data_IF_659754630836
#
_entry.id   IF_659754630836
#
_cell.length_a   1.000
_cell.length_b   1.000
_cell.length_c   1.000
_cell.angle_alpha   90.00
_cell.angle_beta   90.00
_cell.angle_gamma   90.00
#
_symmetry.space_group_name_H-M   'P 1'
#
loop_
_entity.id
_entity.type
_entity.pdbx_description
1 polymer ?
#
# COMPACT_ATOMS: atom_id res chain seq x y z
N UNK A 1 -48.62 -34.41 -57.93
CA UNK A 1 -48.59 -34.12 -59.40
C UNK A 1 -47.72 -32.55 -59.63
N UNK A 2 -46.56 -33.10 -60.37
CA UNK A 2 -45.98 -31.98 -61.33
C UNK A 2 -44.38 -31.78 -60.95
N UNK A 3 -43.59 -30.85 -60.96
CA UNK A 3 -42.80 -31.47 -62.11
C UNK A 3 -41.10 -30.69 -61.40
N UNK A 4 -40.41 -31.57 -61.50
CA UNK A 4 -38.72 -31.64 -61.73
C UNK A 4 -38.15 -30.86 -62.48
N UNK A 5 -37.34 -30.16 -61.98
CA UNK A 5 -36.35 -29.52 -63.04
C UNK A 5 -34.96 -29.32 -62.67
N UNK A 6 -34.07 -30.53 -62.89
CA UNK A 6 -32.63 -30.64 -62.84
C UNK A 6 -31.87 -29.31 -64.01
N UNK A 7 -31.66 -28.62 -63.32
CA UNK A 7 -30.19 -28.58 -64.36
C UNK A 7 -28.42 -28.41 -64.12
N UNK A 8 -28.22 -28.85 -64.55
CA UNK A 8 -26.88 -29.37 -64.37
C UNK A 8 -25.79 -28.60 -65.48
N UNK A 9 -24.92 -27.63 -64.50
CA UNK A 9 -23.86 -26.67 -65.07
C UNK A 9 -22.87 -27.93 -64.91
N UNK A 10 -21.72 -27.60 -66.09
CA UNK A 10 -20.47 -28.02 -66.00
C UNK A 10 -19.46 -27.80 -65.34
N UNK A 11 -18.64 -27.86 -64.65
CA UNK A 11 -17.04 -27.41 -64.18
C UNK A 11 -15.82 -27.89 -65.51
N UNK A 12 -15.72 -26.47 -65.55
CA UNK A 12 -14.04 -26.61 -66.29
C UNK A 12 -13.17 -26.23 -65.39
N UNK A 13 -12.11 -27.48 -65.58
CA UNK A 13 -10.80 -27.28 -64.64
C UNK A 13 -9.82 -26.77 -65.55
N UNK A 14 -9.38 -25.38 -65.14
CA UNK A 14 -8.07 -24.91 -64.93
C UNK A 14 -6.91 -25.51 -64.48
N UNK A 15 -5.57 -26.22 -64.90
CA UNK A 15 -4.87 -26.16 -63.88
C UNK A 15 -3.82 -25.27 -64.32
N UNK A 16 -3.36 -24.59 -63.78
CA UNK A 16 -2.09 -23.69 -63.53
C UNK A 16 -0.90 -24.18 -62.45
N UNK A 17 -0.01 -24.76 -62.51
CA UNK A 17 0.75 -25.00 -61.49
C UNK A 17 1.41 -23.69 -61.42
N UNK A 18 1.74 -23.62 -60.28
CA UNK A 18 3.41 -22.72 -59.94
C UNK A 18 3.87 -22.81 -58.63
N UNK A 19 4.67 -22.74 -58.57
CA UNK A 19 6.17 -22.62 -57.92
C UNK A 19 5.94 -22.48 -56.42
N UNK A 20 6.65 -23.11 -55.45
CA UNK A 20 6.97 -23.09 -53.93
C UNK A 20 8.15 -21.49 -54.17
N UNK A 21 7.50 -20.35 -53.13
CA UNK A 21 8.53 -19.39 -52.70
C UNK A 21 8.17 -19.92 -51.67
N UNK A 22 9.05 -20.40 -50.57
CA UNK A 22 9.18 -20.27 -49.47
C UNK A 22 9.25 -18.73 -48.84
N UNK A 23 8.17 -18.48 -48.11
CA UNK A 23 8.36 -16.70 -47.54
C UNK A 23 7.99 -17.27 -46.27
N UNK A 24 9.52 -16.84 -45.39
CA UNK A 24 9.55 -17.04 -43.91
C UNK A 24 8.88 -15.86 -43.26
N UNK A 25 7.97 -16.43 -42.11
CA UNK A 25 7.14 -16.16 -41.52
C UNK A 25 8.36 -15.18 -40.70
N UNK A 26 8.27 -13.85 -40.82
CA UNK A 26 9.39 -13.53 -39.64
C UNK A 26 8.19 -12.98 -38.81
N UNK A 27 8.33 -13.57 -37.83
CA UNK A 27 7.89 -13.26 -36.58
C UNK A 27 7.42 -11.80 -36.25
N UNK A 28 6.50 -11.14 -36.20
CA UNK A 28 6.09 -9.94 -35.91
C UNK A 28 5.86 -10.34 -34.65
N UNK A 29 6.49 -9.67 -34.16
CA UNK A 29 6.82 -9.42 -32.48
C UNK A 29 5.69 -8.28 -32.26
N UNK A 30 4.77 -8.31 -32.15
CA UNK A 30 4.07 -6.96 -31.80
C UNK A 30 4.78 -5.95 -30.98
N UNK A 31 4.92 -5.02 -31.55
CA UNK A 31 5.94 -4.06 -30.69
C UNK A 31 4.59 -2.71 -29.82
N UNK A 32 4.57 -3.31 -28.99
CA UNK A 32 3.80 -2.39 -28.24
C UNK A 32 4.41 -0.81 -28.26
N UNK A 33 3.48 -0.25 -28.96
CA UNK A 33 3.49 1.31 -29.36
C UNK A 33 4.06 2.14 -27.90
N UNK A 34 4.94 2.17 -27.63
CA UNK A 34 5.20 2.57 -26.41
C UNK A 34 5.34 4.32 -25.88
N UNK A 35 4.39 4.35 -26.48
CA UNK A 35 3.79 6.30 -26.14
C UNK A 35 4.20 6.39 -24.44
N UNK A 36 4.81 7.20 -24.41
CA UNK A 36 5.49 7.39 -22.89
C UNK A 36 3.98 8.19 -22.46
N UNK A 37 3.32 7.79 -21.59
CA UNK A 37 1.94 8.69 -20.80
C UNK A 37 2.41 9.73 -19.68
N UNK A 38 2.22 10.63 -20.17
CA UNK A 38 2.79 11.82 -19.28
C UNK A 38 1.96 11.54 -18.12
N UNK A 39 2.96 11.51 -16.60
CA UNK A 39 2.45 11.39 -15.59
C UNK A 39 1.47 12.63 -14.84
N UNK A 40 0.54 12.34 -14.47
CA UNK A 40 -0.07 13.51 -13.92
C UNK A 40 -0.02 13.72 -11.95
N UNK A 41 1.05 14.79 -11.86
CA UNK A 41 2.05 15.54 -10.86
C UNK A 41 1.27 16.44 -10.49
N UNK A 42 -0.16 16.76 -10.04
CA UNK A 42 -0.96 17.81 -9.45
C UNK A 42 -2.13 16.90 -8.97
N UNK A 43 -2.12 17.70 -7.63
CA UNK A 43 -3.22 17.05 -6.76
C UNK A 43 -4.63 17.65 -6.56
N UNK A 44 -4.87 17.90 -7.81
CA UNK A 44 -6.23 18.15 -8.80
C UNK A 44 -7.08 17.15 -9.47
N UNK A 45 -7.92 17.43 -9.78
CA UNK A 45 -8.94 16.21 -10.95
C UNK A 45 -8.47 15.69 -11.88
N UNK A 46 -7.73 16.01 -12.40
CA UNK A 46 -6.85 15.39 -13.21
C UNK A 46 -6.45 14.24 -13.13
N UNK A 47 -5.58 14.13 -11.55
CA UNK A 47 -4.81 13.21 -11.04
C UNK A 47 -5.60 12.14 -10.33
N UNK A 48 -6.89 12.91 -9.64
CA UNK A 48 -8.08 12.14 -8.90
C UNK A 48 -8.43 10.73 -9.98
N UNK A 49 -8.60 9.50 -8.73
CA UNK A 49 -9.04 8.30 -10.05
C UNK A 49 -10.36 8.04 -8.74
N UNK A 50 -10.92 7.09 -9.38
CA UNK A 50 -11.86 6.24 -8.27
C UNK A 50 -11.53 4.64 -8.99
N UNK A 51 -11.44 3.77 -7.71
CA UNK A 51 -11.78 1.91 -8.22
C UNK A 51 -12.94 2.02 -7.84
N UNK A 52 -13.38 0.76 -8.04
CA UNK A 52 -14.34 -0.11 -7.75
C UNK A 52 -13.97 -1.20 -7.30
N UNK A 53 -14.49 -1.23 -5.98
CA UNK A 53 -14.79 -2.30 -4.77
C UNK A 53 -15.91 -3.32 -5.19
N UNK A 54 -16.02 -4.87 -5.84
CA UNK A 54 -17.10 -5.37 -6.40
C UNK A 54 -16.96 -6.75 -5.28
N UNK A 55 -18.13 -6.65 -4.82
CA UNK A 55 -18.62 -7.83 -4.33
C UNK A 55 -20.17 -8.84 -4.11
N UNK A 56 -21.03 -8.44 -3.96
CA UNK A 56 -22.50 -7.88 -4.03
C UNK A 56 -23.03 -6.51 -4.25
N UNK A 57 -22.54 -5.59 -3.62
CA UNK A 57 -22.75 -4.56 -4.45
C UNK A 57 -21.55 -3.99 -4.43
N UNK A 58 -21.19 -2.95 -5.21
CA UNK A 58 -20.62 -2.23 -6.24
C UNK A 58 -20.20 -0.76 -5.08
N UNK A 59 -18.98 -0.41 -4.56
CA UNK A 59 -18.74 0.64 -3.87
C UNK A 59 -17.51 1.67 -4.83
N UNK A 60 -17.38 2.81 -4.76
CA UNK A 60 -16.25 3.56 -4.96
C UNK A 60 -15.28 4.07 -4.23
N UNK A 61 -14.00 3.64 -4.40
CA UNK A 61 -13.04 4.46 -3.52
C UNK A 61 -12.48 5.21 -4.36
N UNK A 62 -12.08 6.50 -3.41
CA UNK A 62 -11.55 7.49 -4.18
C UNK A 62 -9.74 7.73 -3.92
N UNK A 63 -9.13 8.03 -5.12
CA UNK A 63 -7.49 7.96 -4.77
C UNK A 63 -6.69 9.09 -5.21
N UNK A 64 -5.97 9.74 -5.58
CA UNK A 64 -4.81 10.14 -6.29
C UNK A 64 -3.72 9.23 -6.68
N UNK A 65 -3.60 9.22 -8.52
CA UNK A 65 -2.29 8.44 -8.83
C UNK A 65 -1.72 9.02 -9.75
N UNK A 66 -0.82 9.08 -10.32
CA UNK A 66 -0.12 9.87 -11.32
C UNK A 66 -0.24 9.06 -12.57
N UNK A 67 -0.64 8.24 -12.64
CA UNK A 67 -0.57 7.14 -13.85
C UNK A 67 -2.33 6.52 -13.72
N UNK A 68 -2.45 6.36 -14.91
CA UNK A 68 -4.10 5.22 -14.40
C UNK A 68 -3.92 3.78 -14.37
N UNK A 69 -4.62 3.22 -13.35
CA UNK A 69 -4.31 1.77 -12.70
C UNK A 69 -5.14 1.08 -13.72
N UNK A 70 -5.30 0.96 -15.04
CA UNK A 70 -6.50 -0.18 -16.00
C UNK A 70 -5.81 0.21 -17.10
N UNK A 71 -4.89 1.02 -17.51
CA UNK A 71 -3.96 1.06 -19.26
C UNK A 71 -2.51 0.54 -18.79
N UNK A 72 -1.72 0.39 -19.87
CA UNK A 72 -0.13 -0.01 -19.84
C UNK A 72 0.37 1.11 -19.41
N UNK A 73 1.29 0.58 -18.32
CA UNK A 73 2.35 1.49 -17.78
C UNK A 73 3.06 0.77 -17.47
N UNK A 74 4.65 1.34 -18.00
CA UNK A 74 5.69 1.16 -17.85
C UNK A 74 6.71 1.66 -16.79
N UNK A 75 6.13 1.88 -15.55
CA UNK A 75 6.77 2.42 -14.33
C UNK A 75 7.37 1.00 -13.71
N UNK A 76 7.87 0.93 -13.22
CA UNK A 76 9.29 -0.31 -12.53
C UNK A 76 8.97 -0.14 -11.12
N UNK A 77 8.21 1.04 -10.67
CA UNK A 77 8.30 1.14 -8.54
C UNK A 77 6.47 2.31 -8.64
N UNK A 78 6.09 1.70 -7.51
CA UNK A 78 4.98 1.98 -7.21
C UNK A 78 4.56 2.52 -5.87
N UNK A 79 4.46 3.42 -5.02
CA UNK A 79 4.73 4.17 -4.07
C UNK A 79 2.81 4.41 -3.67
N UNK A 80 2.62 3.56 -2.71
CA UNK A 80 1.09 3.94 -2.07
C UNK A 80 0.96 4.40 -0.72
N UNK A 81 1.44 5.67 -0.82
CA UNK A 81 1.22 6.84 0.42
C UNK A 81 0.20 6.48 1.10
N UNK A 82 0.02 6.73 2.20
CA UNK A 82 -1.36 6.27 3.35
C UNK A 82 -0.68 7.88 3.93
N UNK A 83 -2.63 8.31 3.89
CA UNK A 83 -2.52 9.85 4.67
C UNK A 83 -2.18 9.39 6.29
N UNK A 84 -2.33 10.57 7.01
CA UNK A 84 -2.35 11.19 8.36
C UNK A 84 -3.89 10.99 8.89
N UNK A 85 -4.44 11.36 9.90
CA UNK A 85 -5.38 11.31 10.48
C UNK A 85 -6.35 12.56 10.20
N UNK A 86 -5.92 12.96 9.54
CA UNK A 86 -6.74 14.59 8.56
C UNK A 86 -7.51 14.06 7.75
N UNK A 87 -7.48 12.56 7.07
CA UNK A 87 -7.84 12.40 5.43
C UNK A 87 -7.54 12.89 3.99
N UNK A 88 -6.00 13.88 4.38
CA UNK A 88 -6.06 14.89 3.14
C UNK A 88 -4.92 14.26 2.42
N UNK A 89 -5.25 13.21 1.93
CA UNK A 89 -4.36 12.36 0.65
C UNK A 89 -3.75 13.58 -0.12
N UNK A 90 -4.72 14.05 -0.70
CA UNK A 90 -3.97 14.84 -1.51
C UNK A 90 -2.90 16.00 -1.26
N UNK A 91 -2.92 16.08 -0.07
CA UNK A 91 -1.40 16.79 0.49
C UNK A 91 -0.15 15.57 0.28
N UNK A 92 -0.64 14.24 1.04
CA UNK A 92 -0.04 13.15 0.75
C UNK A 92 0.93 12.89 -0.85
N UNK A 93 -0.23 12.72 -1.63
CA UNK A 93 0.31 13.14 -2.98
C UNK A 93 1.49 13.94 -3.53
N UNK A 94 0.62 15.38 -3.42
CA UNK A 94 1.84 16.27 -3.35
C UNK A 94 3.17 16.25 -2.86
N UNK A 95 3.20 15.67 -1.26
CA UNK A 95 4.67 15.63 -0.82
C UNK A 95 5.20 14.30 -1.69
N UNK A 96 4.95 12.84 -1.74
CA UNK A 96 5.57 12.23 -2.60
C UNK A 96 5.42 12.27 -3.87
N UNK A 97 4.57 13.07 -4.32
CA UNK A 97 5.33 13.35 -6.08
C UNK A 97 6.67 14.49 -6.38
N UNK A 98 6.29 15.76 -5.48
CA UNK A 98 7.75 16.61 -5.15
C UNK A 98 8.88 15.45 -4.70
N UNK A 99 8.71 14.45 -4.18
CA UNK A 99 10.12 13.89 -3.58
C UNK A 99 10.30 13.26 -5.05
N UNK A 100 9.58 12.03 -5.62
CA UNK A 100 9.97 11.70 -6.75
C UNK A 100 10.24 12.79 -7.90
N UNK A 101 10.04 14.05 -8.34
CA UNK A 101 10.36 14.65 -8.96
C UNK A 101 11.48 15.70 -8.54
N UNK A 102 11.96 15.67 -7.30
CA UNK A 102 13.03 16.24 -7.01
C UNK A 102 14.52 14.91 -7.43
N UNK A 103 13.86 13.75 -7.36
CA UNK A 103 14.80 12.88 -7.68
C UNK A 103 14.94 12.87 -9.50
N UNK A 104 14.02 13.15 -9.95
CA UNK A 104 14.21 12.87 -10.83
C UNK A 104 13.40 11.25 -11.97
N UNK A 105 12.57 10.73 -10.79
CA UNK A 105 12.43 9.67 -11.10
C UNK A 105 10.92 9.45 -11.63
N UNK A 106 9.50 10.31 -12.27
CA UNK A 106 8.72 10.57 -12.54
C UNK A 106 8.09 9.14 -13.52
N UNK A 107 8.65 9.28 -14.43
CA UNK A 107 8.83 8.25 -15.31
C UNK A 107 8.87 6.93 -15.26
N UNK A 108 9.89 6.54 -13.49
CA UNK A 108 9.70 5.40 -13.54
C UNK A 108 9.10 4.77 -11.87
N UNK A 109 8.28 5.58 -11.51
CA UNK A 109 7.66 5.34 -9.96
C UNK A 109 6.04 6.24 -10.50
N UNK A 110 5.04 5.35 -9.76
CA UNK A 110 3.87 5.27 -9.75
C UNK A 110 3.08 5.80 -8.33
N UNK A 111 3.15 6.99 -8.08
CA UNK A 111 2.43 7.33 -7.05
C UNK A 111 1.15 7.51 -6.79
N UNK A 112 0.68 6.63 -5.74
CA UNK A 112 -0.61 6.58 -5.36
C UNK A 112 -0.97 6.88 -3.87
N UNK A 113 -2.17 7.80 -3.69
CA UNK A 113 -2.78 8.15 -2.68
C UNK A 113 -4.01 7.67 -1.77
N UNK A 114 -4.34 6.79 -1.35
CA UNK A 114 -5.64 6.30 -1.20
C UNK A 114 -6.10 7.41 -0.38
N UNK A 115 -7.77 7.68 -0.38
CA UNK A 115 -8.40 8.48 0.28
C UNK A 115 -8.90 7.30 1.70
N UNK A 116 -9.38 7.62 2.35
CA UNK A 116 -10.04 6.60 3.42
C UNK A 116 -10.97 7.29 4.03
N UNK A 117 -12.14 7.10 4.06
CA UNK A 117 -13.34 8.22 3.94
C UNK A 117 -13.62 7.37 5.65
N UNK A 118 -14.39 9.05 6.23
CA UNK A 118 -15.35 8.98 7.15
C UNK A 118 -16.49 9.04 7.28
N UNK A 119 -17.82 8.95 8.10
CA UNK A 119 -19.15 9.61 8.06
C UNK A 119 -18.98 10.63 7.26
N UNK A 120 -17.80 11.73 7.70
CA UNK A 120 -17.97 13.37 7.38
C UNK A 120 -17.59 13.55 6.09
N UNK A 121 -16.72 12.63 5.17
CA UNK A 121 -16.07 12.40 3.83
C UNK A 121 -17.50 12.08 3.16
N UNK A 122 -18.18 11.63 2.99
CA UNK A 122 -19.71 10.76 2.16
C UNK A 122 -20.21 11.49 1.46
N UNK A 123 -20.77 11.56 0.35
CA UNK A 123 -20.86 12.12 -0.89
C UNK A 123 -22.02 11.52 -1.40
N UNK A 124 -21.97 10.40 -1.58
CA UNK A 124 -22.67 9.29 -2.59
C UNK A 124 -22.92 7.72 -1.76
N UNK A 125 -24.13 7.85 -2.13
CA UNK A 125 -24.70 6.20 -1.77
C UNK A 125 -23.10 5.19 -1.90
N UNK A 126 -22.81 5.45 -2.89
CA UNK A 126 -21.62 4.33 -3.19
C UNK A 126 -20.34 4.50 -2.82
N UNK A 127 -20.56 5.62 -1.82
CA UNK A 127 -18.96 6.19 -1.33
C UNK A 127 -18.94 4.77 -0.56
N UNK A 128 -17.08 4.65 -0.09
CA UNK A 128 -16.85 3.26 1.04
C UNK A 128 -16.44 4.20 1.92
N UNK A 129 -16.67 4.12 3.37
CA UNK A 129 -15.99 4.87 4.09
C UNK A 129 -16.17 3.91 5.62
N UNK A 130 -15.57 4.57 6.77
CA UNK A 130 -14.67 3.77 7.87
C UNK A 130 -15.09 4.70 8.95
N UNK A 131 -15.13 3.91 10.03
CA UNK A 131 -14.90 5.03 11.32
C UNK A 131 -13.86 5.19 11.49
N UNK A 132 -13.97 6.94 12.42
CA UNK A 132 -13.21 7.70 12.36
C UNK A 132 -11.59 7.06 13.04
N UNK A 133 -11.44 5.83 13.72
CA UNK A 133 -10.38 4.95 13.77
C UNK A 133 -10.06 3.58 13.03
N UNK A 134 -11.28 3.42 12.60
CA UNK A 134 -11.11 1.90 12.03
C UNK A 134 -10.41 1.47 11.13
N UNK A 135 -10.47 2.58 9.88
CA UNK A 135 -9.64 2.68 8.73
C UNK A 135 -8.13 2.89 8.79
N UNK A 136 -7.27 3.20 9.81
CA UNK A 136 -6.86 3.13 10.28
C UNK A 136 -6.18 1.47 10.86
N UNK A 137 -6.80 0.57 11.41
CA UNK A 137 -6.49 -0.53 11.74
C UNK A 137 -7.34 -1.96 11.26
N UNK A 138 -7.15 -1.40 9.78
CA UNK A 138 -8.00 -2.82 8.81
C UNK A 138 -9.47 -3.11 9.10
N UNK A 139 -10.05 -2.26 9.77
CA UNK A 139 -11.20 -2.41 10.22
C UNK A 139 -12.57 -2.64 8.79
N UNK A 140 -13.52 -3.05 8.90
CA UNK A 140 -14.56 -3.04 8.07
C UNK A 140 -15.07 -2.20 7.74
N UNK A 141 -15.66 -1.36 6.77
CA UNK A 141 -16.37 -0.36 6.72
C UNK A 141 -17.34 -0.62 7.27
N UNK A 142 -18.20 0.75 7.57
CA UNK A 142 -19.34 1.23 7.88
C UNK A 142 -20.51 0.61 7.08
N UNK A 143 -21.88 0.21 7.79
CA UNK A 143 -22.81 -0.32 6.67
C UNK A 143 -23.54 1.28 6.34
N UNK A 144 -23.27 0.73 4.45
CA UNK A 144 -24.78 1.26 3.91
C UNK A 144 -25.12 0.61 3.90
N UNK A 145 -26.76 0.51 4.50
CA UNK A 145 -27.80 -1.00 4.52
C UNK A 145 -27.17 -2.13 3.80
N UNK A 146 -27.12 -3.04 4.13
CA UNK A 146 -26.68 -4.42 4.08
C UNK A 146 -26.07 -5.11 3.22
N UNK A 147 -24.80 -4.22 2.79
CA UNK A 147 -23.83 -4.40 1.73
C UNK A 147 -22.64 -5.05 2.49
N UNK A 148 -21.55 -5.79 1.53
CA UNK A 148 -20.77 -6.36 2.20
C UNK A 148 -19.85 -5.44 2.87
N UNK A 149 -18.97 -5.83 3.69
CA UNK A 149 -18.25 -5.20 4.40
C UNK A 149 -16.96 -5.21 4.19
N UNK A 150 -15.68 -4.24 3.40
CA UNK A 150 -14.40 -3.69 3.15
C UNK A 150 -13.76 -3.99 4.04
N UNK A 151 -12.31 -4.87 4.49
CA UNK A 151 -11.44 -4.38 5.48
C UNK A 151 -10.84 -2.58 4.86
N UNK A 152 -10.21 -1.90 5.04
CA UNK A 152 -9.42 -1.35 4.85
C UNK A 152 -7.82 -1.16 4.08
N UNK A 153 -8.03 -2.70 4.76
CA UNK A 153 -6.36 -3.40 4.11
C UNK A 153 -6.69 -3.91 2.91
N UNK A 154 -8.16 -4.07 2.51
CA UNK A 154 -8.04 -5.04 1.71
C UNK A 154 -8.58 -4.24 0.34
N UNK A 155 -8.86 -2.51 0.64
CA UNK A 155 -8.79 -1.94 -0.49
C UNK A 155 -7.13 -1.61 -0.64
N UNK A 156 -5.87 -2.08 -0.07
CA UNK A 156 -4.73 -1.95 -0.63
C UNK A 156 -4.25 -3.31 -1.00
N UNK A 157 -4.89 -4.11 -0.93
CA UNK A 157 -4.84 -5.19 -1.42
C UNK A 157 -5.62 -5.50 -2.97
N UNK A 158 -6.56 -4.64 -3.40
CA UNK A 158 -6.68 -4.20 -4.12
C UNK A 158 -5.64 -3.91 -5.54
N UNK A 159 -5.55 -2.51 -4.54
CA UNK A 159 -4.30 -1.62 -5.40
C UNK A 159 -2.86 -2.42 -6.15
N UNK A 160 -2.74 -3.30 -4.90
CA UNK A 160 -1.58 -4.34 -5.40
C UNK A 160 -1.39 -5.23 -6.15
N UNK A 161 -2.92 -5.36 -6.18
CA UNK A 161 -2.91 -6.37 -7.25
C UNK A 161 -3.45 -6.09 -8.72
N UNK A 162 -3.57 -4.65 -8.38
CA UNK A 162 -4.03 -3.91 -9.98
C UNK A 162 -2.42 -3.75 -10.47
N UNK A 163 -1.55 -3.03 -9.34
CA UNK A 163 -0.43 -2.70 -9.77
C UNK A 163 0.80 -3.76 -10.42
N UNK A 164 0.08 -5.40 -9.55
CA UNK A 164 1.08 -6.35 -9.69
C UNK A 164 0.43 -6.74 -11.55
N UNK A 165 -0.59 -6.44 -12.10
CA UNK A 165 -0.93 -7.06 -13.18
C UNK A 165 0.02 -7.02 -14.43
N UNK A 166 0.70 -7.79 -14.68
CA UNK A 166 1.54 -7.62 -16.22
C UNK A 166 0.76 -7.18 -16.96
N UNK A 167 -0.44 -7.48 -17.14
CA UNK A 167 -0.86 -6.66 -18.33
C UNK A 167 -1.11 -5.37 -18.45
N UNK A 168 -1.22 -4.31 -17.15
CA UNK A 168 -1.33 -2.95 -16.90
C UNK A 168 0.41 -2.52 -16.54
N UNK A 169 1.12 -3.48 -15.75
CA UNK A 169 2.04 -2.99 -15.36
C UNK A 169 3.31 -4.24 -15.45
N UNK A 170 3.26 -4.23 -17.18
CA UNK A 170 5.08 -5.31 -17.32
C UNK A 170 6.24 -5.29 -16.84
N UNK A 171 6.21 -4.11 -16.79
CA UNK A 171 7.65 -3.88 -16.00
C UNK A 171 7.72 -3.75 -14.10
N UNK A 172 6.49 -3.67 -13.88
CA UNK A 172 6.54 -3.40 -12.23
C UNK A 172 7.45 -4.72 -11.58
N UNK A 173 8.03 -3.98 -10.59
CA UNK A 173 9.17 -4.88 -9.82
C UNK A 173 9.03 -4.49 -8.36
N UNK A 174 8.65 -3.51 -8.13
CA UNK A 174 8.64 -2.97 -6.45
C UNK A 174 7.21 -2.35 -6.10
N UNK A 175 6.88 -3.03 -5.24
CA UNK A 175 5.43 -2.04 -4.54
C UNK A 175 5.52 -1.53 -3.25
N UNK A 176 5.45 -0.56 -2.93
CA UNK A 176 6.06 0.31 -0.98
C UNK A 176 4.76 1.12 -1.00
N UNK A 177 4.44 0.44 -0.03
CA UNK A 177 3.22 0.79 1.05
C UNK A 177 4.00 1.90 2.20
N UNK A 178 3.81 3.12 1.78
CA UNK A 178 4.29 4.15 2.81
C UNK A 178 3.47 4.46 3.82
N UNK A 179 3.52 5.28 5.18
CA UNK A 179 2.59 6.06 5.72
C UNK A 179 3.78 6.90 6.65
N UNK A 180 2.56 7.79 6.91
CA UNK A 180 3.04 8.86 8.61
C UNK A 180 1.77 8.92 9.02
N UNK A 181 2.45 9.01 10.57
CA UNK A 181 1.59 9.05 11.59
C UNK A 181 0.30 8.14 11.53
N UNK A 182 -1.08 8.55 11.07
CA UNK A 182 -2.35 7.60 11.41
C UNK A 182 -1.96 6.48 10.31
N UNK A 183 -1.20 6.98 9.14
CA UNK A 183 -0.78 5.91 8.03
C UNK A 183 0.14 5.13 8.18
N UNK A 184 0.91 5.68 9.12
CA UNK A 184 2.27 4.69 9.69
C UNK A 184 1.96 3.40 10.32
N UNK A 185 0.99 3.98 11.31
CA UNK A 185 0.19 2.80 12.19
C UNK A 185 -0.57 2.02 10.63
N UNK A 186 -1.15 2.52 9.89
CA UNK A 186 -1.86 1.43 9.08
C UNK A 186 -0.91 0.52 8.13
N UNK A 187 0.05 1.47 7.81
CA UNK A 187 0.81 0.52 7.35
C UNK A 187 1.89 -0.67 7.94
N UNK A 188 2.04 0.08 8.95
CA UNK A 188 2.83 -1.38 9.47
C UNK A 188 1.70 -2.39 9.92
N UNK A 189 0.30 -2.21 10.79
CA UNK A 189 -0.26 -3.43 10.73
C UNK A 189 -0.72 -3.86 9.60
N UNK A 190 -0.72 -3.30 8.13
CA UNK A 190 -1.03 -4.08 7.04
C UNK A 190 0.38 -5.05 6.92
N UNK A 191 1.93 -4.49 6.83
CA UNK A 191 3.06 -5.33 6.70
C UNK A 191 2.70 -6.49 7.30
N UNK A 192 1.92 -6.65 8.81
CA UNK A 192 1.93 -7.79 9.93
C UNK A 192 1.51 -8.93 9.19
N UNK A 193 0.04 -8.10 8.62
CA UNK A 193 -1.35 -9.15 8.73
C UNK A 193 -1.47 -9.45 7.27
N UNK A 194 -0.87 -8.62 5.74
CA UNK A 194 -1.36 -9.13 4.59
C UNK A 194 -0.80 -10.27 3.88
N UNK A 195 -1.43 -10.99 3.05
CA UNK A 195 -1.38 -12.31 2.20
C UNK A 195 -0.52 -12.02 0.84
N UNK A 196 -0.33 -11.03 0.55
CA UNK A 196 0.21 -10.45 -0.65
C UNK A 196 1.53 -10.51 -0.60
N UNK A 197 2.10 -10.32 -0.03
CA UNK A 197 3.93 -10.11 0.36
C UNK A 197 4.62 -11.35 0.09
N UNK A 198 5.41 -11.64 -0.61
CA UNK A 198 6.27 -13.07 -1.00
C UNK A 198 5.33 -13.88 -1.99
N UNK A 199 3.75 -13.22 -2.63
CA UNK A 199 3.29 -14.16 -3.32
C UNK A 199 3.00 -13.43 -4.40
N UNK A 200 3.45 -11.94 -5.19
CA UNK A 200 3.66 -11.59 -6.20
C UNK A 200 4.87 -12.32 -6.97
N UNK A 201 4.41 -12.72 -8.21
CA UNK A 201 5.48 -13.14 -9.00
C UNK A 201 6.68 -12.02 -9.77
N UNK A 202 7.61 -12.25 -8.91
CA UNK A 202 9.20 -11.53 -9.51
C UNK A 202 8.70 -9.62 -9.07
N UNK A 203 8.01 -9.50 -7.80
CA UNK A 203 7.46 -7.92 -7.58
C UNK A 203 8.11 -8.49 -5.91
N UNK A 204 8.47 -7.06 -5.66
CA UNK A 204 9.17 -7.33 -4.23
C UNK A 204 7.89 -6.33 -3.16
N UNK A 205 7.60 -6.58 -2.36
CA UNK A 205 7.46 -5.43 -1.23
C UNK A 205 8.28 -4.90 -0.07
N UNK A 206 8.01 -3.41 0.28
CA UNK A 206 8.58 -2.62 1.19
C UNK A 206 7.82 -2.02 1.63
N UNK A 207 7.51 -1.38 3.03
CA UNK A 207 7.16 -0.62 3.89
C UNK A 207 7.42 0.68 4.46
N UNK A 208 7.65 1.25 4.76
CA UNK A 208 8.05 2.87 4.93
C UNK A 208 7.42 3.44 6.61
N UNK A 209 7.28 3.27 7.68
CA UNK A 209 6.69 3.84 8.89
C UNK A 209 7.17 4.83 9.05
N UNK A 210 6.49 6.16 9.31
CA UNK A 210 7.44 7.73 9.04
C UNK A 210 6.08 7.73 10.73
N UNK A 211 7.07 7.79 11.77
CA UNK A 211 6.72 8.79 12.71
C UNK A 211 4.94 8.32 13.73
N UNK A 212 5.19 6.76 13.33
CA UNK A 212 4.05 6.47 14.02
C UNK A 212 4.07 6.22 15.11
N UNK A 213 2.88 6.85 16.19
CA UNK A 213 2.76 6.69 17.84
C UNK A 213 2.20 5.08 17.94
N UNK A 214 2.28 4.07 17.37
CA UNK A 214 1.56 2.69 18.06
C UNK A 214 2.40 1.82 17.22
N UNK A 215 2.49 0.72 17.24
CA UNK A 215 2.98 -0.51 16.73
C UNK A 215 2.49 -1.45 17.47
N UNK A 216 2.38 -2.58 16.64
CA UNK A 216 1.65 -4.27 16.95
C UNK A 216 2.81 -4.60 17.79
N UNK A 217 2.57 -4.89 19.25
CA UNK A 217 3.74 -5.65 19.73
C UNK A 217 2.75 -7.36 19.58
N UNK A 218 3.91 -7.96 19.18
CA UNK A 218 3.94 -9.36 18.98
C UNK A 218 3.80 -10.77 20.35
N UNK A 219 4.10 -10.19 21.53
CA UNK A 219 4.37 -10.32 22.83
C UNK A 219 3.64 -9.67 23.98
N UNK A 220 3.16 -9.92 24.62
CA UNK A 220 2.69 -9.13 25.86
C UNK A 220 3.66 -8.09 26.62
N UNK A 221 5.03 -8.47 26.65
CA UNK A 221 5.78 -7.29 27.10
C UNK A 221 5.88 -5.69 26.62
N UNK A 222 6.37 -4.86 27.20
CA UNK A 222 6.13 -3.31 26.75
C UNK A 222 7.26 -2.67 28.01
N UNK A 223 7.79 -1.41 27.72
CA UNK A 223 8.91 -0.99 28.20
C UNK A 223 8.89 -0.81 29.02
N UNK A 224 9.28 -0.86 30.32
CA UNK A 224 9.27 -0.55 31.77
C UNK A 224 10.14 0.56 32.02
N UNK A 225 10.34 2.28 32.63
CA UNK A 225 10.91 3.03 32.67
C UNK A 225 11.85 2.38 33.90
N UNK A 226 11.03 1.98 35.13
CA UNK A 226 11.37 1.61 36.37
C UNK A 226 12.80 0.72 36.32
N UNK A 227 12.75 -0.58 35.34
CA UNK A 227 13.95 -1.46 34.98
C UNK A 227 14.79 -1.05 33.49
N UNK A 228 14.06 -0.05 32.67
CA UNK A 228 15.35 0.44 31.61
C UNK A 228 14.98 -0.53 30.99
N UNK A 229 14.00 -1.86 31.02
CA UNK A 229 13.70 -2.33 29.98
C UNK A 229 12.23 -3.37 29.94
N UNK A 230 12.19 -4.54 29.13
CA UNK A 230 10.90 -5.17 29.37
C UNK A 230 10.42 -5.44 29.44
N UNK A 231 9.06 -5.56 30.26
CA UNK A 231 8.32 -6.80 31.17
C UNK A 231 6.82 -6.54 30.74
N UNK A 232 6.25 -7.73 31.64
CA UNK A 232 5.09 -7.75 31.26
C UNK A 232 4.08 -6.55 32.44
N UNK A 233 3.01 -5.47 31.96
CA UNK A 233 2.91 -4.51 32.35
C UNK A 233 1.88 -5.49 33.74
N UNK A 234 2.14 -4.81 34.82
CA UNK A 234 0.73 -5.01 35.72
C UNK A 234 -0.33 -4.27 35.90
N UNK A 235 -0.39 -3.37 35.81
CA UNK A 235 -1.40 -2.18 36.03
C UNK A 235 -2.19 -1.70 34.88
N UNK A 236 -2.04 -1.99 33.48
CA UNK A 236 -2.69 -1.26 32.67
C UNK A 236 -3.33 -2.63 31.31
N UNK A 237 -4.91 -2.59 32.23
CA UNK A 237 -6.12 -3.49 31.05
C UNK A 237 -5.59 -2.95 29.80
N UNK A 238 -5.94 -4.37 28.86
CA UNK A 238 -6.20 -3.95 27.49
C UNK A 238 -5.13 -3.53 26.44
N UNK A 239 -3.63 -3.54 27.26
CA UNK A 239 -2.84 -3.13 26.71
C UNK A 239 -2.03 -3.85 25.13
N UNK A 240 -2.36 -5.13 25.24
CA UNK A 240 -2.46 -5.99 24.43
C UNK A 240 -3.36 -6.46 23.62
N UNK A 241 -4.62 -5.81 23.42
CA UNK A 241 -5.88 -6.15 22.61
C UNK A 241 -5.06 -5.16 21.11
N UNK A 242 -5.36 -5.86 20.15
CA UNK A 242 -5.39 -5.33 18.62
C UNK A 242 -5.71 -3.94 18.76
N UNK A 243 -5.34 -2.77 18.23
CA UNK A 243 -4.00 -3.11 17.28
C UNK A 243 -2.94 -2.51 17.65
N UNK A 244 -2.71 -3.31 19.10
CA UNK A 244 -1.54 -2.67 19.83
C UNK A 244 -0.91 -4.38 20.08
N UNK A 245 -1.44 -5.26 20.26
CA UNK A 245 -1.08 -6.78 20.41
C UNK A 245 -2.30 -7.20 19.78
N UNK A 246 -1.67 -8.71 20.08
CA UNK A 246 -2.68 -10.09 19.31
C UNK A 246 -3.53 -10.39 20.25
N UNK A 247 -4.60 -9.71 21.22
CA UNK A 247 -5.47 -10.40 21.47
C UNK A 247 -6.80 -9.64 20.82
N UNK A 248 -7.51 -10.27 20.60
CA UNK A 248 -8.95 -9.79 20.02
C UNK A 248 -8.92 -9.10 18.81
N UNK A 249 -8.07 -9.64 17.70
CA UNK A 249 -7.83 -9.09 15.80
C UNK A 249 -9.00 -9.18 15.38
N UNK A 250 -8.99 -7.84 14.47
CA UNK A 250 -10.35 -8.00 13.54
C UNK A 250 -10.30 -9.05 12.91
N UNK A 251 -11.31 -9.28 11.41
CA UNK A 251 -11.65 -10.31 10.64
C UNK A 251 -10.59 -10.38 9.66
N UNK A 252 -10.06 -9.14 9.10
CA UNK A 252 -8.63 -9.28 8.47
C UNK A 252 -7.53 -10.06 8.81
N UNK A 253 -7.17 -9.58 9.72
CA UNK A 253 -6.02 -9.74 11.11
C UNK A 253 -5.93 -11.04 11.40
N UNK A 254 -7.13 -11.42 11.51
CA UNK A 254 -7.93 -13.14 12.03
C UNK A 254 -7.41 -14.48 10.87
N UNK A 255 -7.60 -13.60 9.26
CA UNK A 255 -7.30 -15.01 8.21
C UNK A 255 -6.00 -15.16 9.01
N UNK A 256 -4.63 -14.58 9.31
CA UNK A 256 -3.17 -14.84 9.84
C UNK A 256 -3.06 -15.80 10.80
N UNK A 257 -2.59 -16.55 11.44
CA UNK A 257 -2.31 -16.89 12.96
C UNK A 257 -1.07 -15.89 13.45
N UNK A 258 -1.13 -15.93 14.69
CA UNK A 258 -0.09 -15.32 15.35
C UNK A 258 1.32 -15.72 15.34
N UNK A 259 1.52 -16.77 14.69
CA UNK A 259 3.07 -17.46 14.18
C UNK A 259 2.96 -16.64 13.11
N UNK A 260 1.85 -16.91 12.25
CA UNK A 260 2.02 -16.42 10.98
C UNK A 260 2.54 -14.67 10.99
N UNK A 261 1.87 -13.90 11.92
CA UNK A 261 2.00 -12.56 12.47
C UNK A 261 3.41 -12.37 12.75
N UNK A 262 3.78 -13.40 13.35
CA UNK A 262 5.53 -12.83 13.83
C UNK A 262 6.71 -13.42 12.62
N UNK A 263 6.34 -14.62 11.71
CA UNK A 263 6.85 -14.62 10.58
C UNK A 263 7.07 -13.44 9.36
N UNK A 264 6.03 -12.79 9.65
CA UNK A 264 6.14 -11.95 9.08
C UNK A 264 7.11 -10.62 9.46
N UNK A 265 7.48 -10.53 10.74
CA UNK A 265 8.79 -10.12 11.01
C UNK A 265 9.69 -10.19 10.13
N UNK A 266 10.36 -10.86 9.37
CA UNK A 266 10.77 -10.78 8.26
C UNK A 266 10.57 -9.99 7.06
N UNK A 267 9.60 -9.08 6.59
CA UNK A 267 9.16 -8.51 5.87
C UNK A 267 10.13 -7.26 6.08
N UNK A 268 10.49 -6.59 4.52
CA UNK A 268 11.48 -5.34 4.42
C UNK A 268 10.53 -4.02 4.83
N UNK A 269 10.71 -4.06 6.25
CA UNK A 269 9.84 -2.72 6.78
C UNK A 269 11.15 -1.73 7.21
N UNK A 270 10.81 -0.54 6.76
CA UNK A 270 11.98 0.85 7.74
C UNK A 270 10.85 1.83 8.38
N UNK A 271 11.75 1.72 9.52
CA UNK A 271 10.60 2.37 10.79
C UNK A 271 11.52 3.81 10.24
N UNK A 272 10.75 4.85 10.00
CA UNK A 272 11.09 6.67 9.35
C UNK A 272 11.10 7.39 10.83
N UNK A 273 11.87 7.70 11.31
CA UNK A 273 11.83 8.30 13.07
C UNK A 273 12.59 9.79 12.79
N UNK A 274 11.71 10.83 13.09
CA UNK A 274 12.01 12.13 13.21
C UNK A 274 12.92 12.37 14.35
N UNK A 275 13.72 12.93 14.19
CA UNK A 275 14.91 13.36 15.36
C UNK A 275 13.91 14.06 16.61
N UNK A 276 13.29 15.53 16.01
CA UNK A 276 12.54 16.22 16.76
C UNK A 276 11.13 15.77 16.45
N UNK A 277 10.87 14.73 16.74
CA UNK A 277 9.17 14.33 16.58
C UNK A 277 9.02 13.95 18.09
N UNK A 278 9.34 14.83 19.10
CA UNK A 278 9.51 14.60 20.78
C UNK A 278 8.14 15.24 21.45
N UNK A 279 7.48 16.14 20.79
CA UNK A 279 6.45 16.65 21.11
C UNK A 279 5.64 15.90 22.00
N UNK A 280 4.39 16.48 22.72
CA UNK A 280 3.40 15.61 23.33
C UNK A 280 2.16 16.57 22.23
N UNK A 281 2.33 17.28 21.56
CA UNK A 281 1.22 17.32 20.74
C UNK A 281 0.58 16.44 19.91
N UNK A 282 -0.98 16.13 19.96
CA UNK A 282 -1.70 14.92 19.78
C UNK A 282 -1.19 13.98 20.00
N UNK A 283 -0.11 13.55 21.17
CA UNK A 283 0.37 12.55 21.04
C UNK A 283 -1.44 11.86 22.09
N UNK A 284 -1.29 10.45 22.17
CA UNK A 284 -2.46 9.51 23.10
C UNK A 284 -1.38 9.48 24.57
N UNK A 285 -1.80 9.61 25.54
CA UNK A 285 -1.42 9.33 27.02
C UNK A 285 -2.12 8.63 27.80
N UNK A 286 -3.08 7.44 27.41
CA UNK A 286 -3.60 6.43 27.97
C UNK A 286 -2.75 5.89 28.26
N UNK A 287 -2.95 4.93 29.58
CA UNK A 287 -1.81 3.77 30.14
C UNK A 287 -1.49 3.20 29.06
N UNK A 288 -2.22 2.33 28.27
CA UNK A 288 -1.25 1.49 27.28
C UNK A 288 -0.51 2.30 25.88
N UNK A 289 -0.67 3.92 26.04
CA UNK A 289 -0.02 4.56 25.25
C UNK A 289 1.66 4.67 25.84
N UNK A 290 1.20 5.01 27.08
CA UNK A 290 2.42 5.50 28.29
C UNK A 290 3.65 4.32 27.97
N UNK A 291 3.03 2.87 27.78
CA UNK A 291 3.95 1.70 28.10
C UNK A 291 4.86 1.46 26.35
N UNK A 292 4.70 2.66 25.48
CA UNK A 292 5.30 2.53 24.52
C UNK A 292 6.43 3.50 24.32
N UNK A 293 6.20 4.47 25.69
CA UNK A 293 7.12 5.32 25.06
C UNK A 293 6.95 7.16 25.03
N UNK A 294 7.93 7.81 25.52
CA UNK A 294 7.16 9.57 25.65
C UNK A 294 6.49 10.18 24.64
N UNK A 295 7.53 9.87 23.15
CA UNK A 295 6.87 10.71 22.18
C UNK A 295 7.22 9.17 21.27
N UNK A 296 6.88 9.81 19.79
CA UNK A 296 6.93 9.27 18.86
C UNK A 296 8.05 8.67 18.56
N UNK A 297 9.22 9.44 18.74
CA UNK A 297 10.49 8.79 18.67
C UNK A 297 10.70 7.99 18.71
N UNK A 298 10.59 7.96 20.88
CA UNK A 298 11.03 7.31 21.80
C UNK A 298 10.35 6.32 21.31
N UNK A 299 8.64 6.37 21.45
CA UNK A 299 8.03 5.06 20.87
C UNK A 299 8.72 3.46 19.66
N UNK A 300 9.00 4.92 18.86
CA UNK A 300 9.55 3.54 17.15
C UNK A 300 10.98 2.99 17.88
N UNK A 301 11.81 3.77 18.92
CA UNK A 301 12.95 3.13 18.96
C UNK A 301 12.94 2.19 20.05
N UNK A 302 11.54 2.76 20.80
CA UNK A 302 11.57 1.28 21.77
C UNK A 302 10.71 0.33 20.85
N UNK A 303 10.03 0.15 20.02
CA UNK A 303 9.58 -0.81 19.45
C UNK A 303 10.74 -1.23 18.76
N UNK A 304 11.79 -0.63 18.07
CA UNK A 304 12.72 -1.29 17.40
C UNK A 304 13.78 -2.38 18.35
N UNK A 305 13.98 -1.60 19.07
CA UNK A 305 14.45 -2.52 20.56
C UNK A 305 13.43 -3.84 20.44
N UNK A 306 12.51 -3.21 21.04
CA UNK A 306 11.45 -4.80 21.34
C UNK A 306 11.96 -5.82 20.21
N UNK A 307 11.98 -5.65 19.07
CA UNK A 307 11.98 -6.55 18.44
C UNK A 307 13.76 -7.16 18.15
N UNK A 308 14.13 -6.01 18.64
CA UNK A 308 16.12 -7.07 18.46
C UNK A 308 16.42 -7.48 19.44
N UNK A 309 15.28 -7.25 20.67
CA UNK A 309 15.57 -8.45 21.71
C UNK A 309 14.68 -9.73 21.91
N UNK A 310 13.79 -9.68 21.29
CA UNK A 310 12.85 -10.71 21.11
C UNK A 310 12.97 -11.65 19.73
N UNK A 311 12.77 -11.22 18.62
CA UNK A 311 13.22 -11.58 17.50
C UNK A 311 14.36 -11.28 16.80
N UNK A 312 15.36 -11.53 16.94
CA UNK A 312 16.64 -11.17 16.84
C UNK A 312 16.73 -11.31 14.80
N UNK A 313 15.52 -12.19 14.19
CA UNK A 313 15.66 -12.63 13.07
C UNK A 313 15.41 -11.63 11.98
N UNK A 314 14.52 -10.64 12.89
CA UNK A 314 13.51 -9.63 11.70
C UNK A 314 14.43 -8.77 10.88
N UNK A 315 13.89 -7.97 9.91
CA UNK A 315 14.19 -7.54 8.81
C UNK A 315 13.81 -6.23 8.68
N UNK A 316 13.29 -5.59 9.79
CA UNK A 316 12.89 -4.15 10.09
C UNK A 316 14.70 -3.20 10.19
N UNK A 317 13.84 -2.02 9.83
CA UNK A 317 15.36 -1.04 9.71
C UNK A 317 14.73 0.00 10.28
N UNK A 318 15.60 0.60 11.06
CA UNK A 318 15.58 2.03 11.88
C UNK A 318 16.42 2.92 11.05
N UNK A 319 16.11 4.41 10.35
CA UNK A 319 16.26 5.48 9.42
C UNK A 319 15.76 6.40 10.56
N UNK A 320 16.68 7.47 11.40
CA UNK A 320 16.78 8.73 11.79
C UNK A 320 16.45 9.57 10.84
N UNK A 321 16.09 10.63 11.04
CA UNK A 321 15.39 11.83 9.82
C UNK A 321 16.16 13.14 10.97
N UNK A 322 17.41 13.60 10.84
CA UNK A 322 17.88 14.63 11.77
C UNK A 322 16.85 16.22 11.35
N UNK A 323 16.86 16.22 12.19
CA UNK A 323 15.81 17.73 12.02
C UNK A 323 14.73 17.74 12.08
N UNK A 324 13.99 16.71 12.00
CA UNK A 324 12.38 16.33 11.56
C UNK A 324 11.67 16.26 12.43
N UNK A 325 10.95 17.34 12.54
CA UNK A 325 9.84 16.67 13.60
C UNK A 325 8.47 15.54 13.29
N UNK A 326 6.95 16.17 13.23
CA UNK A 326 6.42 15.34 13.02
C UNK A 326 5.05 16.08 12.08
N UNK A 327 6.22 16.07 10.44
CA UNK A 327 5.73 17.05 9.37
C UNK A 327 5.99 15.70 8.22
N UNK A 328 5.23 15.32 7.61
CA UNK A 328 5.89 14.37 6.59
C UNK A 328 6.86 15.18 5.47
N UNK A 329 6.53 16.36 5.58
CA UNK A 329 7.53 16.68 4.21
C UNK A 329 9.07 17.06 5.05
N UNK A 330 9.08 17.48 6.33
CA UNK A 330 9.90 17.31 6.63
C UNK A 330 10.99 15.65 6.63
N UNK A 331 9.82 14.37 6.71
CA UNK A 331 10.73 13.07 6.78
C UNK A 331 10.87 12.87 5.48
N UNK A 332 10.15 13.62 4.30
CA UNK A 332 10.35 12.83 2.98
C UNK A 332 11.07 13.88 1.89
N UNK A 333 10.78 15.30 2.38
CA UNK A 333 11.55 16.33 1.40
C UNK A 333 12.97 17.03 1.54
N UNK A 334 13.47 16.22 3.20
CA UNK A 334 14.61 16.53 3.42
C UNK A 334 15.97 16.19 2.66
N UNK A 335 17.24 16.51 3.06
CA UNK A 335 18.04 15.79 1.99
C UNK A 335 18.05 13.94 2.42
N UNK A 336 18.34 13.54 4.01
CA UNK A 336 18.42 12.94 4.44
C UNK A 336 16.82 11.70 3.52
N UNK A 337 15.54 12.17 3.73
CA UNK A 337 14.33 11.61 3.12
C UNK A 337 14.13 11.62 1.54
N UNK A 338 14.81 12.01 1.12
CA UNK A 338 14.80 11.71 -0.12
C UNK A 338 16.32 11.13 -0.65
N UNK A 339 17.21 11.33 0.31
CA UNK A 339 18.67 10.14 0.08
C UNK A 339 17.74 8.32 0.49
N UNK A 340 17.16 8.50 1.44
CA UNK A 340 16.60 7.49 1.58
C UNK A 340 15.70 6.83 0.58
N UNK A 341 14.80 7.40 -0.36
CA UNK A 341 13.83 7.12 -1.13
C UNK A 341 14.66 6.88 -2.04
N UNK A 342 15.75 7.80 -2.74
CA UNK A 342 16.12 6.84 -3.86
C UNK A 342 17.33 5.69 -3.83
N UNK A 343 17.86 5.69 -2.56
CA UNK A 343 18.13 4.01 -2.38
C UNK A 343 17.59 3.30 -2.03
N UNK A 344 16.13 3.08 -1.66
CA UNK A 344 14.87 2.22 -1.76
C UNK A 344 14.89 2.36 -3.10
N UNK A 345 14.46 3.16 -3.69
CA UNK A 345 13.59 2.77 -5.59
C UNK A 345 14.70 2.35 -6.47
N UNK A 346 15.74 2.87 -6.32
CA UNK A 346 17.06 2.19 -7.47
C UNK A 346 17.59 0.98 -7.16
N UNK A 347 17.27 0.66 -6.12
CA UNK A 347 18.24 -1.11 -5.34
C UNK A 347 16.79 -1.90 -5.35
#
# INVERSE_FOLDING_TARGET
>A
MKNLRLITFYIIFFIIGCEDTDQNEDGKSDIIDEQPTIPCLKANLDCQRTIELTDEQTFTFDLFSTHPLDSVMLVKNAIIFVHGRERNSNEYFKTMVSAIESLGQTENVAVIAPKFKNEEDVYKDSDIYWSYLGWRYGNNSQPSSNATRHSSFAVIDTLVTKLASKTHFPKMEKIIIAGHSAGAQFSQLYSAGNDLDGKLNDISMSYWIANSQFFLYTNETRWSKSISDFSIPTSCSNYDEYPRGLIDKNTYMNSNSNVQIINNLSRNVTLLLGEEDITSSLLTTTCYATLLGDNRFDRGSKYFQFLTKYYPGHKYKKVTIPSAGHDRNEIYLSTAGLSFIDNEIIK
#
